data_IF_456727768092
#
_entry.id   IF_456727768092
#
_cell.length_a   1.000
_cell.length_b   1.000
_cell.length_c   1.000
_cell.angle_alpha   90.00
_cell.angle_beta   90.00
_cell.angle_gamma   90.00
#
_symmetry.space_group_name_H-M   'P 1'
#
loop_
_entity.id
_entity.type
_entity.pdbx_description
1 polymer ?
#
# COMPACT_ATOMS: atom_id res chain seq x y z
N UNK A 1 -3.31 -0.03 -29.30
CA UNK A 1 -2.72 -1.32 -29.48
C UNK A 1 -1.93 -1.05 -31.06
N UNK A 2 -0.48 -0.24 -30.96
CA UNK A 2 0.72 -0.74 -31.91
C UNK A 2 0.92 -1.69 -31.92
N UNK A 3 0.77 -2.81 -32.95
CA UNK A 3 0.70 -4.32 -33.27
C UNK A 3 2.15 -5.08 -32.54
N UNK A 4 2.11 -5.91 -31.70
CA UNK A 4 3.22 -7.05 -31.47
C UNK A 4 3.65 -7.46 -33.26
N UNK A 5 2.63 -7.30 -33.62
CA UNK A 5 3.07 -8.15 -35.14
C UNK A 5 4.97 -7.41 -35.68
N UNK A 6 5.01 -6.07 -35.30
CA UNK A 6 6.16 -5.22 -35.55
C UNK A 6 7.74 -5.43 -34.63
N UNK A 7 7.47 -6.46 -33.63
CA UNK A 7 8.57 -6.93 -33.36
C UNK A 7 8.63 -8.24 -33.65
N UNK A 8 7.58 -8.81 -33.72
CA UNK A 8 7.20 -10.21 -34.47
C UNK A 8 8.74 -10.58 -35.59
N UNK A 9 8.38 -9.71 -36.21
CA UNK A 9 8.86 -9.65 -37.69
C UNK A 9 10.62 -9.58 -37.55
N UNK A 10 11.01 -9.03 -36.39
CA UNK A 10 12.60 -8.60 -36.02
C UNK A 10 12.90 -10.08 -35.50
N UNK A 11 12.22 -11.19 -34.94
CA UNK A 11 12.54 -11.95 -34.32
C UNK A 11 12.64 -13.75 -35.19
N UNK A 12 12.46 -13.39 -36.25
CA UNK A 12 12.38 -14.81 -37.07
C UNK A 12 13.72 -15.09 -37.52
N UNK A 13 14.53 -15.17 -37.00
CA UNK A 13 16.29 -15.65 -37.93
C UNK A 13 16.68 -16.88 -36.36
N UNK A 14 16.38 -17.36 -35.63
CA UNK A 14 16.76 -18.51 -34.68
C UNK A 14 15.62 -19.14 -34.78
N UNK A 15 16.38 -20.61 -35.09
CA UNK A 15 15.37 -21.42 -34.80
C UNK A 15 15.87 -22.13 -33.21
N UNK A 16 14.82 -22.43 -32.28
CA UNK A 16 14.92 -23.18 -31.34
C UNK A 16 15.51 -24.89 -31.19
N UNK A 17 16.44 -25.35 -30.87
CA UNK A 17 16.25 -26.90 -30.90
C UNK A 17 15.24 -26.79 -29.34
N UNK A 18 14.77 -27.67 -29.66
CA UNK A 18 13.31 -28.18 -28.49
C UNK A 18 14.47 -28.92 -27.66
N UNK A 19 14.77 -27.97 -26.06
CA UNK A 19 14.90 -29.11 -25.07
C UNK A 19 13.57 -28.92 -24.04
N UNK A 20 13.33 -30.20 -23.99
CA UNK A 20 11.80 -30.80 -22.72
C UNK A 20 12.36 -30.25 -21.49
N UNK A 21 12.00 -29.13 -20.80
CA UNK A 21 12.05 -29.05 -19.37
C UNK A 21 10.94 -29.55 -19.32
N UNK A 22 11.07 -30.62 -17.96
CA UNK A 22 10.30 -30.90 -16.95
C UNK A 22 10.60 -30.34 -16.06
N UNK A 23 9.19 -29.27 -15.65
CA UNK A 23 8.76 -28.86 -13.91
C UNK A 23 9.02 -29.80 -13.08
N UNK A 24 10.06 -28.91 -11.66
CA UNK A 24 10.46 -29.82 -10.79
C UNK A 24 9.96 -28.77 -10.08
N UNK A 25 8.88 -29.60 -8.83
CA UNK A 25 7.87 -28.75 -7.58
C UNK A 25 9.14 -28.77 -6.58
N UNK A 26 8.83 -27.48 -6.02
CA UNK A 26 9.77 -26.83 -5.17
C UNK A 26 10.14 -27.86 -4.06
N UNK A 27 11.19 -28.24 -3.34
CA UNK A 27 11.40 -29.03 -2.50
C UNK A 27 10.91 -28.73 -0.81
N UNK A 28 10.17 -29.61 -0.40
CA UNK A 28 9.93 -29.81 0.94
C UNK A 28 11.11 -28.60 1.83
N UNK A 29 12.39 -28.64 1.25
CA UNK A 29 13.36 -27.98 1.81
C UNK A 29 13.26 -26.05 1.46
N UNK A 30 12.66 -26.36 0.21
CA UNK A 30 12.45 -24.50 -0.79
C UNK A 30 11.45 -23.84 0.39
N UNK A 31 10.64 -25.30 0.62
CA UNK A 31 9.64 -24.47 1.48
C UNK A 31 9.89 -24.32 3.26
N UNK A 32 10.61 -24.65 3.74
CA UNK A 32 11.05 -24.58 4.94
C UNK A 32 12.38 -23.12 4.79
N UNK A 33 12.98 -23.18 3.63
CA UNK A 33 14.02 -21.88 3.50
C UNK A 33 12.87 -20.53 3.49
N UNK A 34 11.82 -20.78 2.92
CA UNK A 34 10.91 -19.64 2.70
C UNK A 34 10.64 -19.46 4.26
N UNK A 35 10.24 -20.23 5.24
CA UNK A 35 9.61 -20.00 6.30
C UNK A 35 11.16 -19.09 7.19
N UNK A 36 12.50 -19.47 6.94
CA UNK A 36 13.47 -18.86 7.48
C UNK A 36 14.31 -17.68 7.50
N UNK A 37 13.48 -16.44 6.91
CA UNK A 37 13.71 -14.96 6.53
C UNK A 37 12.99 -14.07 7.60
N UNK A 38 13.44 -12.28 7.54
CA UNK A 38 13.48 -11.37 7.87
C UNK A 38 12.42 -10.66 8.50
N UNK A 39 12.74 -9.36 8.78
CA UNK A 39 11.34 -9.27 9.87
C UNK A 39 10.11 -8.00 8.61
N UNK A 40 10.84 -7.82 7.83
CA UNK A 40 9.14 -8.04 6.73
C UNK A 40 8.16 -9.35 7.06
N UNK A 41 9.29 -10.22 7.85
CA UNK A 41 8.14 -11.63 8.41
C UNK A 41 7.45 -11.31 9.73
N UNK A 42 7.50 -10.33 10.42
CA UNK A 42 6.74 -9.56 11.44
C UNK A 42 5.61 -8.82 11.24
N UNK A 43 5.42 -8.07 9.95
CA UNK A 43 4.68 -6.62 9.63
C UNK A 43 3.56 -7.85 8.62
N UNK A 44 5.06 -8.84 7.74
CA UNK A 44 4.07 -10.06 7.17
C UNK A 44 3.72 -11.11 8.16
N UNK A 45 4.07 -11.12 8.92
CA UNK A 45 2.97 -12.30 10.23
C UNK A 45 2.48 -12.05 10.83
N UNK A 46 2.41 -10.24 11.37
CA UNK A 46 1.21 -10.04 11.59
C UNK A 46 -0.09 -9.68 10.08
N UNK A 47 0.75 -9.80 9.09
CA UNK A 47 -0.05 -9.80 8.16
C UNK A 47 -0.83 -10.93 7.45
N UNK A 48 0.19 -12.36 7.78
CA UNK A 48 -0.02 -13.43 7.09
C UNK A 48 -1.28 -14.17 7.57
N UNK A 49 -2.38 -13.51 8.87
CA UNK A 49 -3.61 -14.28 8.81
C UNK A 49 -4.50 -13.74 7.75
N UNK A 50 -4.08 -12.53 6.87
CA UNK A 50 -4.79 -11.80 6.29
C UNK A 50 -4.24 -11.94 4.69
N UNK A 51 -3.21 -12.75 4.71
CA UNK A 51 -2.90 -13.53 3.27
C UNK A 51 -3.59 -14.37 2.61
N UNK A 52 -4.62 -14.63 1.45
CA UNK A 52 -5.21 -15.21 0.97
C UNK A 52 -5.09 -17.13 1.04
N UNK A 53 -4.23 -17.12 1.00
CA UNK A 53 -3.97 -18.56 1.32
C UNK A 53 -3.62 -18.91 2.94
N UNK A 54 -3.85 -18.28 3.63
CA UNK A 54 -3.50 -18.56 4.84
C UNK A 54 -5.12 -18.48 5.25
N UNK A 55 -6.38 -17.40 4.85
CA UNK A 55 -7.59 -17.79 5.69
C UNK A 55 -8.15 -18.51 4.75
N UNK A 56 -8.46 -18.67 3.33
CA UNK A 56 -8.65 -19.05 2.86
C UNK A 56 -9.67 -20.69 2.81
N UNK A 57 -8.68 -21.57 3.23
CA UNK A 57 -8.92 -22.73 4.15
C UNK A 57 -10.30 -22.97 5.06
N UNK A 58 -10.06 -22.10 5.56
CA UNK A 58 -10.65 -21.74 6.90
C UNK A 58 -12.33 -21.45 6.09
N UNK A 59 -12.25 -20.65 5.86
CA UNK A 59 -13.72 -20.31 4.68
C UNK A 59 -14.02 -19.88 4.07
N UNK A 60 -13.76 -21.24 2.95
CA UNK A 60 -14.04 -21.64 1.78
C UNK A 60 -14.93 -21.70 1.58
N UNK A 61 -15.86 -21.69 2.21
CA UNK A 61 -17.53 -22.45 2.64
C UNK A 61 -18.38 -20.41 2.55
N UNK A 62 -17.77 -19.63 2.59
CA UNK A 62 -18.05 -18.23 2.83
C UNK A 62 -17.19 -17.22 1.63
N UNK A 63 -16.71 -18.12 0.68
CA UNK A 63 -16.20 -17.22 -0.30
C UNK A 63 -16.17 -17.87 -1.34
N UNK A 64 -15.73 -16.85 -2.60
CA UNK A 64 -15.59 -17.55 -3.69
C UNK A 64 -14.34 -18.59 -3.93
N UNK A 65 -14.82 -19.51 -4.70
CA UNK A 65 -14.01 -20.67 -5.40
C UNK A 65 -12.63 -19.78 -5.85
N UNK A 66 -11.34 -20.59 -5.41
CA UNK A 66 -10.26 -19.78 -5.26
C UNK A 66 -9.01 -20.84 -5.50
N UNK A 67 -8.42 -20.96 -6.59
CA UNK A 67 -7.09 -21.51 -7.03
C UNK A 67 -5.38 -21.07 -7.18
N UNK A 68 -4.86 -21.69 -6.03
CA UNK A 68 -3.35 -20.85 -6.09
C UNK A 68 -2.27 -21.55 -6.91
N UNK A 69 -1.72 -20.24 -7.78
CA UNK A 69 -0.45 -20.79 -8.46
C UNK A 69 0.60 -20.23 -7.78
N UNK A 70 1.46 -21.41 -7.68
CA UNK A 70 2.45 -21.00 -6.96
C UNK A 70 3.91 -20.19 -7.92
N UNK A 71 4.23 -18.77 -7.54
CA UNK A 71 5.02 -17.88 -8.19
C UNK A 71 6.46 -17.96 -8.01
N UNK A 72 7.36 -18.08 -8.62
CA UNK A 72 9.02 -18.92 -8.02
C UNK A 72 9.69 -17.61 -8.40
N UNK A 73 10.47 -17.37 -7.80
CA UNK A 73 11.26 -15.95 -7.44
C UNK A 73 12.09 -15.58 -8.81
N UNK A 74 11.89 -16.58 -9.78
CA UNK A 74 12.36 -16.30 -11.02
C UNK A 74 11.52 -15.37 -12.25
N UNK A 75 10.28 -15.84 -11.74
CA UNK A 75 9.17 -15.54 -12.46
C UNK A 75 8.52 -13.99 -11.81
N UNK A 76 8.64 -13.55 -10.37
CA UNK A 76 8.25 -12.57 -9.61
C UNK A 76 9.35 -11.63 -10.40
N UNK A 77 10.65 -12.01 -10.69
CA UNK A 77 11.59 -11.17 -11.22
C UNK A 77 11.33 -10.45 -12.45
N UNK A 78 11.10 -11.88 -13.29
CA UNK A 78 10.22 -11.56 -14.63
C UNK A 78 9.70 -10.66 -14.75
N UNK A 79 8.58 -10.79 -14.21
CA UNK A 79 7.42 -9.61 -14.13
C UNK A 79 7.75 -8.37 -13.69
N UNK A 80 8.84 -8.46 -12.47
CA UNK A 80 9.28 -6.66 -12.57
C UNK A 80 10.06 -6.55 -13.53
N UNK A 81 11.05 -7.02 -14.31
CA UNK A 81 11.99 -6.83 -15.19
C UNK A 81 11.00 -6.46 -16.54
N UNK A 82 9.92 -7.32 -16.61
CA UNK A 82 8.88 -6.48 -17.71
C UNK A 82 8.17 -5.24 -17.64
N UNK A 83 7.97 -5.15 -16.17
CA UNK A 83 7.19 -3.98 -15.69
C UNK A 83 8.23 -2.59 -16.02
N UNK A 84 9.53 -2.54 -15.50
CA UNK A 84 10.77 -1.57 -15.24
C UNK A 84 11.41 -1.41 -17.08
N UNK A 85 11.39 -2.45 -18.16
CA UNK A 85 11.67 -2.09 -19.26
C UNK A 85 10.09 -1.56 -20.06
N UNK A 86 8.95 -2.07 -19.92
CA UNK A 86 7.71 -1.04 -20.91
C UNK A 86 7.52 0.12 -20.07
N UNK A 87 7.56 0.18 -18.70
CA UNK A 87 6.84 1.26 -18.15
C UNK A 87 7.88 2.50 -17.44
N UNK A 88 8.86 1.94 -16.84
CA UNK A 88 10.07 2.81 -16.50
C UNK A 88 10.78 3.05 -17.58
N UNK A 89 10.65 2.24 -18.88
CA UNK A 89 12.06 2.60 -19.38
C UNK A 89 13.70 2.29 -19.21
N UNK A 90 13.37 1.00 -18.24
CA UNK A 90 15.13 0.82 -17.66
C UNK A 90 15.12 -0.65 -18.48
N UNK A 91 15.85 -1.27 -19.20
CA UNK A 91 16.36 -2.16 -20.15
C UNK A 91 16.83 -3.12 -19.57
N UNK A 92 15.90 -4.08 -18.66
CA UNK A 92 16.31 -4.88 -17.82
C UNK A 92 15.77 -6.13 -18.37
N UNK A 93 14.92 -6.35 -19.03
CA UNK A 93 13.91 -7.67 -20.11
C UNK A 93 14.94 -8.61 -20.67
N UNK A 94 15.13 -9.63 -21.00
CA UNK A 94 15.82 -10.34 -21.28
C UNK A 94 14.90 -11.73 -22.07
N UNK A 95 15.39 -12.31 -23.36
CA UNK A 95 14.60 -13.57 -23.98
C UNK A 95 14.32 -14.66 -22.83
N UNK A 96 14.93 -14.83 -21.79
CA UNK A 96 14.80 -15.98 -20.72
C UNK A 96 13.87 -15.98 -19.91
N UNK A 97 13.77 -14.13 -19.43
CA UNK A 97 12.53 -13.55 -18.62
C UNK A 97 11.05 -13.65 -19.26
N UNK A 98 11.32 -13.77 -21.23
CA UNK A 98 10.27 -13.75 -21.97
C UNK A 98 9.83 -15.19 -22.30
N UNK A 99 10.59 -16.07 -22.13
CA UNK A 99 10.19 -17.82 -21.95
C UNK A 99 9.61 -17.87 -20.44
N UNK A 100 9.63 -17.05 -19.40
CA UNK A 100 9.51 -17.60 -17.93
C UNK A 100 8.12 -17.15 -18.19
N UNK A 101 7.58 -15.44 -18.64
CA UNK A 101 6.26 -15.22 -18.57
C UNK A 101 5.76 -16.05 -19.79
N UNK A 102 6.36 -16.43 -20.21
CA UNK A 102 4.87 -17.06 -21.30
C UNK A 102 4.73 -18.63 -20.79
N UNK A 103 5.75 -19.15 -19.44
CA UNK A 103 5.52 -20.05 -19.39
C UNK A 103 4.16 -20.19 -17.87
N UNK A 104 4.37 -18.83 -17.00
CA UNK A 104 3.58 -18.44 -16.52
C UNK A 104 2.15 -18.63 -16.85
N UNK A 105 1.83 -17.64 -17.91
CA UNK A 105 0.87 -17.45 -18.60
C UNK A 105 0.10 -18.85 -19.38
N UNK A 106 1.01 -19.86 -20.09
CA UNK A 106 0.12 -21.07 -20.07
C UNK A 106 -0.02 -21.96 -18.65
N UNK A 107 0.51 -21.36 -17.48
CA UNK A 107 -0.39 -22.14 -16.21
C UNK A 107 -1.30 -21.90 -15.86
N UNK A 108 -1.49 -20.27 -15.94
CA UNK A 108 -2.59 -19.28 -15.69
C UNK A 108 -3.81 -19.80 -16.59
N UNK A 109 -3.88 -19.72 -17.93
CA UNK A 109 -4.91 -20.47 -19.03
C UNK A 109 -5.26 -22.45 -19.02
N UNK A 110 -3.89 -22.61 -18.35
CA UNK A 110 -4.27 -24.23 -17.86
C UNK A 110 -5.37 -24.31 -16.96
N UNK A 111 -4.80 -23.55 -15.56
CA UNK A 111 -6.21 -23.51 -14.48
C UNK A 111 -7.19 -22.94 -14.98
N UNK A 112 -7.74 -21.49 -15.95
CA UNK A 112 -9.29 -21.42 -16.00
C UNK A 112 -9.77 -22.24 -16.87
N UNK A 113 -8.87 -23.10 -17.64
CA UNK A 113 -9.58 -24.10 -18.57
C UNK A 113 -10.03 -25.02 -18.24
N UNK A 114 -9.51 -25.38 -17.18
CA UNK A 114 -9.47 -26.96 -16.12
C UNK A 114 -10.28 -26.96 -14.85
N UNK A 115 -10.39 -25.91 -14.18
CA UNK A 115 -11.19 -25.86 -13.29
C UNK A 115 -12.54 -25.06 -14.04
N UNK A 116 -13.61 -25.98 -14.12
CA UNK A 116 -15.39 -25.49 -13.90
C UNK A 116 -15.54 -24.29 -13.53
N UNK A 117 -15.26 -23.47 -12.27
CA UNK A 117 -15.72 -22.86 -11.01
C UNK A 117 -15.41 -21.70 -12.17
N UNK A 118 -14.23 -21.53 -12.83
CA UNK A 118 -13.30 -20.32 -13.86
C UNK A 118 -14.09 -20.43 -15.25
N UNK A 119 -15.27 -21.02 -15.86
CA UNK A 119 -15.95 -21.25 -17.04
C UNK A 119 -16.29 -19.46 -17.54
N UNK A 120 -17.16 -18.62 -16.46
CA UNK A 120 -16.86 -17.17 -16.78
C UNK A 120 -15.65 -16.31 -16.44
N UNK A 121 -14.64 -16.65 -16.47
CA UNK A 121 -13.43 -16.23 -15.93
C UNK A 121 -13.15 -16.19 -14.12
N UNK A 122 -11.86 -15.57 -14.10
CA UNK A 122 -11.22 -15.22 -12.29
C UNK A 122 -10.71 -14.23 -12.59
N UNK A 123 -10.88 -13.70 -11.04
CA UNK A 123 -10.04 -12.23 -10.64
C UNK A 123 -8.72 -12.92 -10.42
N UNK A 124 -7.95 -12.61 -10.74
CA UNK A 124 -6.30 -12.61 -10.52
C UNK A 124 -5.68 -11.60 -9.23
N UNK A 125 -5.05 -11.97 -8.44
CA UNK A 125 -4.46 -11.30 -7.07
C UNK A 125 -3.47 -12.12 -7.02
N UNK A 126 -1.99 -11.20 -6.28
CA UNK A 126 -1.66 -12.03 -5.18
C UNK A 126 -2.09 -11.80 -3.77
N UNK A 127 -1.68 -12.97 -2.77
CA UNK A 127 -1.55 -13.02 -1.62
C UNK A 127 -2.51 -11.94 -0.66
N UNK A 128 -1.65 -10.54 -0.37
CA UNK A 128 -1.90 -9.52 0.50
C UNK A 128 -2.23 -8.27 -0.21
N UNK A 129 -2.99 -8.43 -1.48
CA UNK A 129 -3.57 -6.71 -2.55
C UNK A 129 -3.92 -8.01 -3.60
N UNK A 130 -5.13 -7.54 -3.33
CA UNK A 130 -6.16 -7.21 -5.02
C UNK A 130 -5.26 -6.06 -5.92
N UNK A 131 -5.40 -6.27 -7.12
CA UNK A 131 -4.73 -5.27 -7.83
C UNK A 131 -5.86 -4.22 -8.64
N UNK A 132 -6.42 -3.13 -7.32
CA UNK A 132 -8.02 -2.72 -7.91
C UNK A 132 -7.87 -1.55 -8.59
N UNK A 133 -6.35 -0.86 -7.97
CA UNK A 133 -6.01 0.01 -8.88
C UNK A 133 -5.23 -0.03 -10.44
N UNK A 134 -5.87 -1.77 -11.07
CA UNK A 134 -5.28 -1.83 -11.99
C UNK A 134 -5.92 -1.55 -13.73
N UNK A 135 -5.64 -1.04 -14.37
CA UNK A 135 -6.63 -1.03 -15.53
C UNK A 135 -7.68 -1.74 -16.20
N UNK A 136 -8.93 -1.69 -16.47
CA UNK A 136 -9.83 -3.01 -16.81
C UNK A 136 -9.26 -3.37 -18.29
N UNK A 137 -9.36 -4.35 -19.31
CA UNK A 137 -9.02 -4.49 -20.45
C UNK A 137 -9.71 -4.16 -21.05
N UNK A 138 -11.22 -4.30 -20.93
CA UNK A 138 -12.20 -3.53 -21.33
C UNK A 138 -12.71 -2.33 -20.39
N UNK A 139 -12.60 -1.24 -20.38
CA UNK A 139 -13.11 -0.09 -19.74
C UNK A 139 -14.52 -0.18 -20.33
N UNK A 140 -15.34 -0.14 -21.15
CA UNK A 140 -16.66 -0.04 -21.93
C UNK A 140 -17.56 -1.20 -21.59
N UNK A 141 -16.93 -2.25 -21.20
CA UNK A 141 -17.22 -3.58 -20.81
C UNK A 141 -18.07 -3.27 -19.01
N UNK A 142 -16.76 -2.96 -18.21
CA UNK A 142 -16.95 -2.86 -17.01
C UNK A 142 -17.98 -1.45 -16.70
N UNK A 143 -18.16 -0.27 -17.51
CA UNK A 143 -19.06 0.97 -17.06
C UNK A 143 -20.72 0.21 -17.56
N UNK A 144 -20.33 -0.43 -18.72
CA UNK A 144 -21.75 -0.75 -18.98
C UNK A 144 -22.45 -2.06 -17.69
N UNK A 145 -21.51 -2.53 -17.52
CA UNK A 145 -22.09 -3.68 -16.14
C UNK A 145 -22.28 -2.70 -14.91
N UNK A 146 -21.54 -1.81 -14.57
CA UNK A 146 -21.71 -1.23 -13.61
C UNK A 146 -23.54 -0.68 -13.18
N UNK A 147 -23.29 0.01 -14.47
CA UNK A 147 -24.99 1.40 -14.92
C UNK A 147 -26.05 -0.15 -14.47
N UNK A 148 -25.84 -1.32 -15.55
CA UNK A 148 -26.76 -2.09 -15.18
C UNK A 148 -26.80 -2.40 -13.59
N UNK A 149 -26.00 -2.98 -13.33
CA UNK A 149 -26.17 -3.50 -11.88
C UNK A 149 -26.82 -2.83 -10.75
N UNK A 150 -26.29 -0.98 -11.24
CA UNK A 150 -26.75 -0.02 -9.70
C UNK A 150 -28.32 0.55 -10.21
N UNK A 151 -28.28 0.36 -11.61
CA UNK A 151 -30.23 0.43 -12.32
C UNK A 151 -30.93 -0.68 -11.57
N UNK A 152 -30.31 -1.92 -11.31
CA UNK A 152 -31.30 -3.38 -11.30
C UNK A 152 -31.15 -2.71 -9.14
N UNK A 153 -30.07 -2.02 -8.66
CA UNK A 153 -30.37 -2.08 -7.14
C UNK A 153 -31.29 -0.45 -7.22
N UNK A 154 -31.17 0.13 -7.92
CA UNK A 154 -31.92 1.25 -8.09
C UNK A 154 -33.65 1.22 -7.71
N UNK A 155 -33.64 -0.13 -8.92
CA UNK A 155 -35.12 -0.92 -8.94
C UNK A 155 -35.65 -1.55 -7.89
N UNK A 156 -34.69 -2.01 -6.77
CA UNK A 156 -35.29 -2.65 -5.84
C UNK A 156 -34.96 -1.52 -4.51
N UNK A 157 -35.20 -0.33 -4.69
CA UNK A 157 -35.42 1.05 -3.76
C UNK A 157 -33.76 0.80 -2.90
N UNK A 158 -32.88 0.62 -3.58
CA UNK A 158 -31.32 0.80 -2.88
C UNK A 158 -31.30 2.38 -2.81
N UNK A 159 -30.32 2.86 -2.03
CA UNK A 159 -30.19 2.44 -1.21
C UNK A 159 -30.60 2.39 0.25
N UNK A 160 -31.47 2.80 0.42
CA UNK A 160 -32.48 3.02 1.41
C UNK A 160 -33.37 2.10 1.90
N UNK A 161 -34.15 1.38 0.92
CA UNK A 161 -35.44 0.10 1.36
C UNK A 161 -34.79 -1.03 1.54
N UNK A 162 -33.41 -1.30 1.03
CA UNK A 162 -32.58 -2.48 0.94
C UNK A 162 -31.67 -2.10 2.25
N UNK A 163 -31.02 -1.72 2.98
CA UNK A 163 -30.19 -1.21 4.43
C UNK A 163 -30.14 -1.83 4.91
N UNK A 164 -31.39 -1.97 5.88
CA UNK A 164 -31.62 -2.79 6.99
C UNK A 164 -31.39 -4.53 6.54
N UNK A 165 -32.08 -4.79 5.54
CA UNK A 165 -31.71 -6.26 5.36
C UNK A 165 -30.12 -6.65 4.54
N UNK A 166 -29.76 -5.76 4.45
CA UNK A 166 -28.01 -5.90 3.81
C UNK A 166 -27.36 -5.92 5.66
N UNK A 167 -28.11 -4.60 6.40
CA UNK A 167 -27.02 -4.71 7.62
C UNK A 167 -27.29 -6.14 8.31
N UNK A 168 -28.66 -6.76 8.34
CA UNK A 168 -28.67 -8.09 8.78
C UNK A 168 -28.21 -9.13 8.26
N UNK A 169 -27.78 -9.33 7.25
CA UNK A 169 -27.45 -10.47 6.53
C UNK A 169 -25.79 -10.09 6.24
N UNK A 170 -24.98 -9.11 6.65
CA UNK A 170 -23.37 -8.74 7.18
C UNK A 170 -23.58 -9.39 8.29
N UNK A 171 -23.86 -8.74 9.01
CA UNK A 171 -24.24 -9.04 11.10
C UNK A 171 -24.18 -10.79 10.85
N UNK A 172 -25.06 -11.35 10.28
CA UNK A 172 -25.50 -12.73 10.30
C UNK A 172 -24.63 -13.69 9.46
N UNK A 173 -23.22 -13.12 8.20
CA UNK A 173 -22.86 -13.57 7.88
C UNK A 173 -21.17 -13.33 8.54
N UNK A 174 -21.27 -12.53 8.92
CA UNK A 174 -19.82 -11.95 10.39
C UNK A 174 -19.81 -13.29 11.30
N UNK A 175 -21.14 -13.39 11.90
CA UNK A 175 -20.92 -14.46 13.15
C UNK A 175 -20.77 -15.62 12.53
N UNK A 176 -21.17 -16.04 11.48
CA UNK A 176 -20.90 -16.98 10.87
C UNK A 176 -19.04 -17.64 10.63
N UNK A 177 -18.68 -16.46 10.09
CA UNK A 177 -17.20 -16.27 9.69
C UNK A 177 -16.47 -16.29 10.72
N UNK A 178 -16.50 -15.19 11.35
CA UNK A 178 -16.05 -14.79 12.94
C UNK A 178 -15.19 -16.10 13.30
N UNK A 179 -15.96 -17.43 13.77
CA UNK A 179 -15.66 -18.24 14.12
C UNK A 179 -14.24 -19.10 13.81
N UNK A 180 -14.65 -18.94 12.38
CA UNK A 180 -13.16 -19.63 11.76
C UNK A 180 -12.11 -18.49 11.43
N UNK A 181 -12.09 -17.11 11.39
CA UNK A 181 -10.84 -16.41 11.65
C UNK A 181 -9.84 -16.26 12.46
N UNK A 182 -9.76 -16.78 13.78
CA UNK A 182 -9.38 -16.51 14.99
C UNK A 182 -8.28 -15.14 14.99
N UNK A 183 -8.85 -14.44 14.37
CA UNK A 183 -8.08 -13.20 15.03
C UNK A 183 -9.39 -12.18 16.01
N UNK A 184 -8.79 -11.42 16.72
CA UNK A 184 -9.45 -10.23 18.02
C UNK A 184 -9.80 -9.33 16.75
N UNK A 185 -9.33 -8.75 15.98
CA UNK A 185 -9.33 -7.75 15.61
C UNK A 185 -9.07 -7.57 13.84
N UNK A 186 -10.10 -7.20 13.22
CA UNK A 186 -9.52 -7.38 11.57
C UNK A 186 -10.86 -6.35 10.83
N UNK A 187 -10.56 -6.03 9.55
CA UNK A 187 -11.74 -5.80 8.36
C UNK A 187 -11.91 -7.09 7.67
N UNK A 188 -13.22 -6.40 7.32
CA UNK A 188 -13.60 -8.09 6.36
C UNK A 188 -14.66 -7.42 5.26
N UNK A 189 -14.71 -7.09 4.06
CA UNK A 189 -14.95 -7.24 2.91
C UNK A 189 -15.81 -8.03 2.69
N UNK A 190 -16.84 -7.46 2.55
CA UNK A 190 -18.31 -8.76 2.16
C UNK A 190 -18.81 -8.01 0.65
N UNK A 191 -19.49 -8.73 0.09
CA UNK A 191 -20.29 -8.06 -1.83
C UNK A 191 -21.91 -8.98 -1.15
N UNK A 192 -22.91 -8.13 -1.60
CA UNK A 192 -24.12 -8.44 -1.89
C UNK A 192 -24.65 -8.84 -3.34
N UNK A 193 -25.26 -10.25 -3.34
CA UNK A 193 -25.78 -10.51 -4.49
C UNK A 193 -27.32 -10.37 -4.07
N UNK A 194 -27.59 -9.09 -5.16
CA UNK A 194 -28.78 -9.16 -5.49
C UNK A 194 -29.84 -9.61 -6.00
N UNK A 195 -29.28 -10.61 -6.58
CA UNK A 195 -30.80 -12.02 -7.22
C UNK A 195 -30.78 -12.81 -6.66
N UNK A 196 -29.56 -13.19 -5.61
CA UNK A 196 -29.45 -14.62 -4.57
C UNK A 196 -30.17 -13.86 -3.22
N UNK A 197 -30.30 -12.26 -2.83
CA UNK A 197 -30.06 -11.46 -1.82
C UNK A 197 -29.01 -12.52 -0.56
N UNK A 198 -28.13 -12.87 -0.84
CA UNK A 198 -26.99 -13.32 -0.42
C UNK A 198 -25.95 -12.58 0.23
N UNK A 199 -25.43 -12.80 0.84
CA UNK A 199 -23.57 -11.71 1.40
C UNK A 199 -22.41 -12.63 1.30
N UNK A 200 -21.26 -12.45 0.00
CA UNK A 200 -20.47 -13.12 0.49
C UNK A 200 -19.34 -12.68 1.02
N UNK A 201 -18.12 -13.27 1.06
CA UNK A 201 -16.59 -12.85 1.64
C UNK A 201 -16.13 -12.45 0.80
N UNK A 202 -14.97 -11.59 0.93
CA UNK A 202 -13.82 -10.69 -0.73
C UNK A 202 -12.87 -10.96 0.29
N UNK A 203 -12.74 -10.51 1.15
CA UNK A 203 -11.62 -10.01 1.52
C UNK A 203 -11.48 -9.89 2.99
N UNK A 204 -10.25 -10.05 3.89
CA UNK A 204 -10.06 -9.99 5.43
C UNK A 204 -8.54 -9.35 5.58
N UNK A 205 -8.60 -8.50 6.19
CA UNK A 205 -7.85 -7.25 5.95
C UNK A 205 -7.30 -6.94 7.70
N UNK A 206 -6.50 -6.27 7.77
CA UNK A 206 -5.80 -6.52 9.27
C UNK A 206 -6.45 -4.79 9.93
N UNK A 207 -6.98 -4.57 11.37
CA UNK A 207 -7.53 -3.82 11.37
C UNK A 207 -6.20 -2.70 12.00
N UNK A 208 -5.85 -2.08 11.22
CA UNK A 208 -4.98 -1.14 10.88
C UNK A 208 -5.16 0.63 9.72
N UNK A 209 -3.97 1.40 10.25
CA UNK A 209 -4.25 3.00 9.71
C UNK A 209 -3.84 2.21 7.91
N UNK A 210 -3.51 1.10 7.97
CA UNK A 210 -3.01 0.40 6.40
C UNK A 210 -3.98 -0.39 5.30
N UNK A 211 -5.01 -0.06 6.68
CA UNK A 211 -6.77 -0.86 5.21
C UNK A 211 -7.61 0.58 5.27
N UNK A 212 -8.13 0.52 4.08
CA UNK A 212 -9.12 1.63 3.73
C UNK A 212 -10.61 1.10 4.52
N UNK A 213 -10.92 2.72 5.25
CA UNK A 213 -12.07 2.72 6.10
C UNK A 213 -13.13 2.75 5.53
N UNK A 214 -13.05 2.77 4.22
CA UNK A 214 -14.50 3.43 3.47
C UNK A 214 -15.07 5.14 3.91
N UNK A 215 -16.22 4.92 4.55
CA UNK A 215 -17.32 5.60 5.01
C UNK A 215 -16.83 6.19 6.51
N UNK A 216 -15.73 5.81 7.26
CA UNK A 216 -14.95 6.23 8.16
C UNK A 216 -13.81 6.36 8.24
N UNK A 217 -13.10 7.24 8.58
CA UNK A 217 -11.69 7.97 9.28
C UNK A 217 -11.44 7.20 10.38
N UNK A 218 -10.19 6.69 10.30
CA UNK A 218 -9.02 5.82 11.46
C UNK A 218 -8.74 7.44 12.38
N UNK A 219 -8.84 8.13 11.89
CA UNK A 219 -7.89 9.22 13.13
C UNK A 219 -9.86 10.18 13.92
N UNK A 220 -10.67 10.46 12.73
CA UNK A 220 -11.95 10.95 13.22
C UNK A 220 -12.82 9.92 14.11
N UNK A 221 -13.01 8.84 13.77
CA UNK A 221 -13.33 7.97 14.21
C UNK A 221 -13.22 6.45 15.00
N UNK A 222 -12.12 7.12 15.26
CA UNK A 222 -10.86 5.95 16.80
C UNK A 222 -11.83 5.65 17.39
N UNK A 223 -12.47 6.45 18.40
CA UNK A 223 -12.86 5.64 19.44
C UNK A 223 -13.95 4.98 19.32
N UNK A 224 -15.21 5.37 17.76
CA UNK A 224 -15.86 4.37 17.66
C UNK A 224 -15.59 2.95 16.86
N UNK A 225 -14.28 3.02 16.05
CA UNK A 225 -13.95 1.65 15.61
C UNK A 225 -13.49 0.82 16.70
N UNK A 226 -12.85 1.24 17.41
CA UNK A 226 -12.23 0.62 19.07
C UNK A 226 -12.95 0.12 19.64
N UNK A 227 -14.16 1.29 19.90
CA UNK A 227 -15.04 1.07 21.48
C UNK A 227 -16.14 1.19 21.16
N UNK A 228 -16.84 1.62 20.06
CA UNK A 228 -18.31 2.27 19.95
C UNK A 228 -19.11 1.64 19.20
N UNK A 229 -20.53 1.47 19.45
CA UNK A 229 -21.50 0.58 19.20
C UNK A 229 -21.24 0.37 17.42
N UNK A 230 -22.09 -0.70 17.00
CA UNK A 230 -21.83 -1.03 16.00
C UNK A 230 -22.35 -0.14 14.97
N UNK A 231 -22.01 1.01 14.45
CA UNK A 231 -22.09 1.82 12.87
C UNK A 231 -22.05 1.24 11.71
N UNK A 232 -23.45 1.94 11.22
CA UNK A 232 -23.62 1.37 9.59
C UNK A 232 -23.94 2.20 9.00
N UNK A 233 -22.82 3.16 7.77
CA UNK A 233 -23.14 4.51 7.15
C UNK A 233 -23.42 3.60 5.88
N UNK A 234 -23.96 4.47 5.06
CA UNK A 234 -24.39 4.06 3.74
C UNK A 234 -24.39 5.36 2.83
N UNK A 235 -23.60 5.29 1.68
CA UNK A 235 -23.73 6.30 0.69
C UNK A 235 -24.66 6.25 0.08
N UNK A 236 -25.60 7.73 -0.22
CA UNK A 236 -27.10 7.62 -0.69
C UNK A 236 -27.21 8.47 -2.07
N UNK A 237 -26.06 9.18 -1.99
CA UNK A 237 -26.20 9.80 -3.34
C UNK A 237 -24.60 9.42 -4.46
N UNK A 238 -25.23 9.31 -5.75
CA UNK A 238 -24.48 8.67 -6.12
C UNK A 238 -22.97 9.79 -6.40
N UNK A 239 -21.79 9.08 -6.60
CA UNK A 239 -20.91 10.46 -7.24
C UNK A 239 -20.69 10.81 -8.50
N UNK A 240 -20.83 12.08 -7.65
CA UNK A 240 -21.00 13.11 -9.18
C UNK A 240 -19.97 12.94 -10.27
N UNK A 241 -18.73 12.49 -10.45
CA UNK A 241 -17.67 12.12 -11.26
C UNK A 241 -17.67 10.33 -11.46
N UNK A 242 -18.19 9.58 -11.35
CA UNK A 242 -18.59 8.31 -11.16
C UNK A 242 -17.83 7.53 -12.83
N UNK A 243 -17.98 8.48 -13.61
CA UNK A 243 -18.56 8.18 -15.22
C UNK A 243 -16.68 8.26 -15.27
N UNK A 244 -16.39 9.60 -15.01
CA UNK A 244 -14.90 9.65 -15.51
C UNK A 244 -14.29 9.24 -14.86
N UNK A 245 -14.45 8.70 -13.34
CA UNK A 245 -13.85 7.88 -12.19
C UNK A 245 -13.49 6.55 -13.09
N UNK A 246 -14.38 5.92 -13.87
CA UNK A 246 -14.42 4.41 -14.92
C UNK A 246 -13.73 4.70 -15.95
N UNK A 247 -13.69 6.17 -16.92
CA UNK A 247 -13.45 5.74 -18.18
C UNK A 247 -12.09 6.63 -17.94
N UNK A 248 -11.56 7.58 -17.10
CA UNK A 248 -10.35 7.79 -17.11
C UNK A 248 -9.11 6.84 -16.70
N UNK A 249 -8.19 6.90 -17.35
CA UNK A 249 -6.77 6.51 -16.97
C UNK A 249 -6.87 7.26 -15.82
N UNK A 250 -6.22 6.19 -15.08
CA UNK A 250 -5.10 6.22 -13.46
C UNK A 250 -4.01 7.11 -13.72
N UNK A 251 -3.41 6.97 -14.79
CA UNK A 251 -1.99 7.80 -15.29
C UNK A 251 -2.67 9.07 -15.96
N UNK A 252 -3.50 9.39 -16.50
CA UNK A 252 -4.47 10.22 -16.98
C UNK A 252 -4.82 11.43 -15.56
N UNK A 253 -4.82 10.78 -14.17
CA UNK A 253 -5.67 11.37 -13.54
C UNK A 253 -4.53 11.50 -12.40
N UNK A 254 -3.49 10.79 -12.67
CA UNK A 254 -2.02 11.17 -11.43
C UNK A 254 -1.39 12.52 -12.71
N UNK A 255 -1.75 13.03 -13.77
CA UNK A 255 -1.35 14.11 -14.44
C UNK A 255 -2.27 15.37 -14.12
N UNK A 256 -3.46 15.24 -13.60
CA UNK A 256 -4.34 16.22 -13.11
C UNK A 256 -4.62 16.83 -12.04
N UNK A 257 -4.70 17.81 -11.38
CA UNK A 257 -4.80 17.72 -10.19
C UNK A 257 -5.95 17.70 -9.61
N UNK A 258 -6.12 16.54 -8.92
CA UNK A 258 -7.25 15.65 -8.58
C UNK A 258 -6.90 16.62 -7.11
N UNK A 259 -8.53 17.06 -6.74
CA UNK A 259 -9.14 17.45 -4.90
C UNK A 259 -9.01 16.21 -4.64
N UNK A 260 -8.60 16.49 -3.40
CA UNK A 260 -8.67 15.52 -2.50
C UNK A 260 -9.69 14.78 -1.94
N UNK A 261 -10.35 13.70 -1.92
CA UNK A 261 -11.46 12.98 -1.51
C UNK A 261 -12.07 13.17 0.08
N UNK A 262 -10.98 13.36 1.20
CA UNK A 262 -11.40 13.85 2.22
C UNK A 262 -11.93 15.71 2.20
N UNK A 263 -10.90 16.26 1.07
CA UNK A 263 -12.05 17.43 0.87
C UNK A 263 -13.15 17.18 0.22
N UNK A 264 -13.47 16.61 -0.14
CA UNK A 264 -14.75 16.45 -0.87
C UNK A 264 -16.23 15.97 0.24
N UNK A 265 -15.48 15.21 0.94
CA UNK A 265 -15.94 15.30 1.73
C UNK A 265 -16.73 15.46 3.04
N UNK A 266 -15.24 16.68 3.09
CA UNK A 266 -15.70 17.92 4.10
C UNK A 266 -16.73 18.92 3.51
N UNK A 267 -16.49 19.52 2.40
CA UNK A 267 -17.38 19.81 1.69
C UNK A 267 -18.79 19.67 1.58
N UNK A 268 -19.13 18.28 2.09
CA UNK A 268 -20.68 17.47 1.97
C UNK A 268 -20.89 17.73 3.27
N UNK A 269 -20.28 17.47 4.47
CA UNK A 269 -20.93 17.50 5.74
C UNK A 269 -21.34 19.02 5.99
N UNK A 270 -20.41 20.02 5.68
CA UNK A 270 -20.47 21.65 6.33
C UNK A 270 -22.24 21.86 5.64
N UNK A 271 -22.91 21.51 4.61
CA UNK A 271 -24.04 21.92 3.86
C UNK A 271 -25.71 21.31 4.69
N UNK A 272 -25.31 20.78 5.35
CA UNK A 272 -26.44 20.49 6.48
C UNK A 272 -26.21 20.99 8.46
N UNK A 273 -27.47 22.29 8.35
CA UNK A 273 -27.29 22.70 9.63
C UNK A 273 -26.26 23.53 10.07
N UNK A 274 -26.74 25.17 10.87
CA UNK A 274 -26.43 25.49 11.50
C UNK A 274 -25.88 25.06 13.21
N UNK A 275 -26.13 23.98 13.44
CA UNK A 275 -26.01 23.55 14.56
C UNK A 275 -24.47 22.92 14.41
N UNK A 276 -24.02 22.50 13.16
CA UNK A 276 -23.01 22.23 12.91
C UNK A 276 -22.01 23.25 12.79
N UNK A 277 -22.59 24.13 12.55
CA UNK A 277 -21.23 25.38 12.21
C UNK A 277 -21.03 26.25 13.68
N UNK A 278 -22.59 25.81 14.53
CA UNK A 278 -22.02 26.19 15.91
C UNK A 278 -20.77 25.45 16.82
N UNK A 279 -21.22 23.88 16.33
CA UNK A 279 -19.79 22.79 17.09
C UNK A 279 -18.77 22.84 16.19
N UNK A 280 -18.84 23.40 15.16
CA UNK A 280 -17.53 23.33 14.44
C UNK A 280 -16.95 24.81 15.08
N UNK A 281 -17.51 25.98 15.65
CA UNK A 281 -16.95 27.16 16.13
C UNK A 281 -16.42 26.86 17.76
N UNK A 282 -17.14 25.75 18.48
CA UNK A 282 -16.59 25.42 19.53
C UNK A 282 -15.62 24.30 19.65
N UNK A 283 -15.67 23.40 18.64
CA UNK A 283 -14.56 22.38 18.18
C UNK A 283 -13.18 22.86 17.23
N UNK A 284 -13.39 24.55 16.99
CA UNK A 284 -11.86 24.78 16.34
C UNK A 284 -11.41 25.48 17.19
N UNK A 285 -11.27 25.20 19.04
CA UNK A 285 -10.77 25.74 20.21
C UNK A 285 -9.51 24.84 20.10
N UNK A 286 -9.52 23.52 19.49
CA UNK A 286 -8.59 22.70 19.72
C UNK A 286 -7.45 23.24 19.05
N UNK A 287 -6.21 23.74 19.29
CA UNK A 287 -5.21 23.93 18.32
C UNK A 287 -4.79 23.29 17.70
N UNK A 288 -4.56 22.91 16.53
CA UNK A 288 -4.17 22.37 15.61
C UNK A 288 -2.87 23.25 15.67
N UNK A 289 -1.83 21.66 16.25
CA UNK A 289 -0.63 21.87 16.19
C UNK A 289 -0.02 22.00 15.00
N UNK A 290 0.84 22.49 14.31
CA UNK A 290 1.48 22.65 13.15
C UNK A 290 2.79 21.18 13.16
N UNK A 291 2.67 20.38 12.67
CA UNK A 291 3.69 19.35 12.78
C UNK A 291 4.58 19.76 11.59
N UNK A 292 6.06 20.06 12.28
CA UNK A 292 6.92 20.05 10.85
C UNK A 292 7.86 19.04 11.31
N UNK A 293 8.32 18.44 9.99
CA UNK A 293 9.22 16.94 10.15
C UNK A 293 10.38 17.28 9.03
N UNK A 294 11.84 17.15 9.40
CA UNK A 294 13.08 17.17 8.49
C UNK A 294 13.30 16.16 8.48
N UNK A 295 13.06 15.94 7.19
CA UNK A 295 13.78 14.72 6.03
C UNK A 295 15.16 15.16 5.63
N UNK A 296 16.25 14.01 6.07
CA UNK A 296 17.34 14.48 5.80
C UNK A 296 17.30 13.35 4.43
N UNK A 297 17.03 11.94 4.52
CA UNK A 297 17.45 10.91 3.86
C UNK A 297 16.11 10.81 2.94
N UNK A 298 15.80 9.04 2.97
CA UNK A 298 15.10 8.08 1.42
C UNK A 298 13.79 8.91 1.51
N UNK A 299 13.24 9.75 2.81
CA UNK A 299 11.93 10.43 3.10
C UNK A 299 11.42 11.75 1.91
N UNK A 300 13.34 12.24 1.52
CA UNK A 300 13.09 13.51 0.87
C UNK A 300 12.48 13.57 -1.00
N UNK A 301 12.27 14.53 -1.19
CA UNK A 301 11.75 14.58 -2.50
C UNK A 301 12.43 13.72 -3.89
N UNK A 302 11.97 12.56 -4.63
CA UNK A 302 12.22 12.26 -5.69
C UNK A 302 13.38 11.04 -5.13
N UNK A 303 13.39 10.41 -4.23
CA UNK A 303 13.35 8.88 -3.43
C UNK A 303 11.85 8.32 -3.35
N UNK A 304 12.56 6.92 -2.86
CA UNK A 304 11.25 5.93 -3.38
C UNK A 304 10.29 5.75 -1.71
N UNK A 305 10.23 6.43 -0.81
CA UNK A 305 9.34 6.52 -0.27
C UNK A 305 8.78 7.61 -0.06
N UNK A 306 9.63 8.44 -0.33
CA UNK A 306 8.49 10.06 -0.57
C UNK A 306 6.93 9.87 -0.95
N UNK A 307 7.31 9.65 -1.98
CA UNK A 307 5.62 9.29 -2.62
C UNK A 307 4.19 8.66 -1.72
N UNK A 308 4.93 7.38 -1.12
CA UNK A 308 4.06 7.16 0.13
C UNK A 308 3.87 7.53 1.29
N UNK A 309 4.65 8.67 1.78
CA UNK A 309 4.33 8.75 3.06
C UNK A 309 4.30 10.45 3.35
N UNK A 310 4.98 11.51 1.70
CA UNK A 310 5.12 12.56 1.95
C UNK A 310 3.89 13.33 1.06
N UNK A 311 3.71 12.50 -0.24
CA UNK A 311 3.22 12.98 -1.58
C UNK A 311 1.94 14.17 -0.96
N UNK A 312 1.15 13.72 -0.18
CA UNK A 312 0.01 14.66 0.67
C UNK A 312 0.68 15.83 1.59
N UNK A 313 1.73 16.26 2.25
CA UNK A 313 2.25 16.85 2.67
C UNK A 313 2.80 18.29 2.45
N UNK A 314 2.53 19.36 3.05
CA UNK A 314 2.88 20.37 2.53
C UNK A 314 4.76 20.42 2.34
N UNK A 315 4.65 20.72 1.59
CA UNK A 315 6.45 21.28 1.32
C UNK A 315 6.42 22.83 1.97
N UNK A 316 7.42 23.05 3.21
CA UNK A 316 7.90 24.06 3.40
C UNK A 316 9.19 24.85 2.75
N UNK A 317 10.19 24.22 2.64
CA UNK A 317 11.43 24.49 1.80
C UNK A 317 12.35 23.39 2.11
N UNK A 318 13.45 23.68 1.56
CA UNK A 318 14.98 23.02 1.91
C UNK A 318 15.45 23.95 2.91
N UNK A 319 16.38 22.94 3.91
CA UNK A 319 16.45 23.78 4.97
C UNK A 319 17.64 23.00 5.23
N UNK A 320 18.75 23.85 6.19
CA UNK A 320 19.75 23.15 6.87
C UNK A 320 20.42 23.08 8.21
N UNK A 321 20.47 21.95 9.12
CA UNK A 321 20.50 21.95 10.44
C UNK A 321 21.29 23.09 11.09
N UNK A 322 21.04 23.39 12.07
CA UNK A 322 21.62 25.00 12.29
C UNK A 322 22.95 24.46 13.05
N UNK A 323 22.97 23.15 13.93
CA UNK A 323 23.15 22.74 14.58
C UNK A 323 24.23 21.73 13.88
N UNK A 324 25.76 21.28 14.18
CA UNK A 324 26.18 19.81 13.24
C UNK A 324 25.81 18.87 14.28
N UNK A 325 25.13 18.03 13.06
CA UNK A 325 24.47 16.30 13.25
C UNK A 325 25.71 15.09 12.95
N UNK A 326 25.37 14.47 13.22
CA UNK A 326 26.46 13.52 12.55
C UNK A 326 25.17 12.15 12.01
N UNK A 327 25.33 12.48 10.87
CA UNK A 327 24.57 11.74 9.72
C UNK A 327 25.95 11.12 9.20
N UNK A 328 25.41 9.49 8.98
CA UNK A 328 25.84 8.63 8.60
C UNK A 328 25.72 7.77 7.38
N UNK A 329 26.06 7.19 6.61
CA UNK A 329 25.50 6.31 6.14
C UNK A 329 25.77 4.43 6.07
N UNK A 330 25.29 3.95 6.14
CA UNK A 330 25.55 1.94 6.86
C UNK A 330 26.07 1.30 5.85
N UNK A 331 26.60 0.05 5.63
CA UNK A 331 26.89 -0.65 4.28
C UNK A 331 25.98 -1.10 3.61
N UNK A 332 24.63 -0.23 3.70
CA UNK A 332 23.19 -0.81 2.62
C UNK A 332 23.24 0.21 2.14
N UNK A 333 23.65 1.52 2.40
CA UNK A 333 23.62 2.86 1.59
C UNK A 333 22.45 3.58 2.22
N UNK A 334 21.62 3.10 3.87
CA UNK A 334 20.66 3.90 4.01
C UNK A 334 21.31 4.76 5.37
N UNK A 335 20.67 6.25 5.03
CA UNK A 335 20.92 7.44 6.43
C UNK A 335 20.40 7.14 7.48
N UNK A 336 21.67 7.37 8.51
CA UNK A 336 20.52 7.43 9.66
C UNK A 336 21.80 8.76 10.49
N UNK A 337 20.67 9.62 11.03
CA UNK A 337 21.16 10.42 11.97
C UNK A 337 21.59 9.71 13.64
N UNK A 338 22.53 10.30 13.87
CA UNK A 338 23.26 9.74 15.25
C UNK A 338 22.73 11.01 16.34
N UNK A 339 22.90 10.68 17.48
CA UNK A 339 22.81 11.78 18.79
C UNK A 339 24.42 11.92 19.25
N UNK A 340 25.20 11.49 18.30
CA UNK A 340 26.70 11.23 18.66
C UNK A 340 27.54 13.18 18.80
N UNK A 341 28.61 13.26 19.28
CA UNK A 341 29.08 14.56 18.88
C UNK A 341 29.98 14.50 17.90
N UNK A 342 29.91 15.60 16.90
CA UNK A 342 30.90 15.28 15.99
C UNK A 342 29.40 16.04 14.86
N UNK A 343 30.24 15.55 13.35
CA UNK A 343 29.10 15.81 12.07
C UNK A 343 29.29 17.32 11.28
N UNK A 344 28.02 17.38 11.04
CA UNK A 344 28.02 18.09 9.58
C UNK A 344 27.04 18.81 9.35
N UNK A 345 26.78 20.18 9.66
CA UNK A 345 25.83 20.97 8.68
C UNK A 345 24.28 20.01 8.10
N UNK A 346 23.76 19.08 8.13
CA UNK A 346 22.75 18.64 7.10
C UNK A 346 22.02 19.01 6.61
N UNK A 347 21.93 19.09 5.50
CA UNK A 347 20.95 19.33 4.33
C UNK A 347 19.81 18.48 3.74
N UNK A 348 18.64 18.57 4.03
CA UNK A 348 17.07 18.40 4.24
C UNK A 348 16.17 19.17 3.50
N UNK A 349 15.23 18.74 3.73
CA UNK A 349 13.75 19.53 3.56
C UNK A 349 12.78 19.16 4.59
N UNK A 350 12.03 20.37 4.68
CA UNK A 350 10.97 20.38 5.83
C UNK A 350 9.69 20.34 5.19
N UNK A 351 8.62 19.68 5.90
CA UNK A 351 7.34 19.46 5.41
C UNK A 351 6.48 19.82 6.48
N UNK A 352 5.06 20.33 6.49
CA UNK A 352 4.49 20.65 7.49
C UNK A 352 2.85 19.09 7.20
N UNK A 353 2.88 18.21 8.38
CA UNK A 353 2.59 17.05 7.93
C UNK A 353 1.14 17.40 9.24
N UNK A 354 0.29 16.65 8.80
CA UNK A 354 -0.75 16.62 9.49
C UNK A 354 -0.22 15.39 10.70
N UNK A 355 -0.94 15.10 11.98
CA UNK A 355 -1.03 14.22 13.08
C UNK A 355 -1.25 12.38 12.17
N UNK A 356 -1.91 12.41 11.10
CA UNK A 356 -2.39 11.31 10.45
C UNK A 356 -0.39 10.72 9.83
N UNK A 357 -0.27 11.61 9.01
CA UNK A 357 0.84 11.38 8.16
C UNK A 357 1.97 10.98 9.32
N UNK A 358 2.21 11.88 10.40
CA UNK A 358 3.19 11.71 11.22
C UNK A 358 3.14 10.29 12.15
N UNK A 359 1.91 9.61 12.68
CA UNK A 359 1.75 8.40 13.06
C UNK A 359 2.12 7.45 12.18
N UNK A 360 2.09 7.67 10.38
CA UNK A 360 2.28 6.55 9.50
C UNK A 360 3.84 6.73 9.76
N UNK A 361 4.34 7.69 9.46
CA UNK A 361 5.89 8.10 9.73
C UNK A 361 6.42 6.78 11.03
N UNK A 362 6.05 7.13 12.16
CA UNK A 362 6.26 7.04 13.17
C UNK A 362 6.39 5.18 13.28
N UNK A 363 5.23 4.79 12.48
CA UNK A 363 5.12 3.60 12.35
C UNK A 363 6.30 2.76 11.74
N UNK A 364 6.62 3.43 10.50
CA UNK A 364 7.60 2.97 9.24
C UNK A 364 9.03 3.11 9.75
N UNK A 365 9.29 4.46 10.37
CA UNK A 365 10.79 4.53 11.41
C UNK A 365 10.73 3.17 12.76
N UNK A 366 9.61 3.08 12.67
CA UNK A 366 9.88 1.72 14.27
C UNK A 366 10.19 2.68 15.41
N UNK A 367 9.23 4.36 15.81
CA UNK A 367 9.37 4.32 16.91
C UNK A 367 9.34 3.63 18.18
N UNK A 368 8.03 2.94 18.08
CA UNK A 368 7.17 2.04 18.94
C UNK A 368 8.75 1.10 19.27
N UNK A 369 9.36 0.94 18.77
CA UNK A 369 10.13 -0.43 18.17
C UNK A 369 11.72 -0.01 18.64
N UNK A 370 11.65 1.41 19.21
CA UNK A 370 13.11 2.07 19.48
C UNK A 370 14.09 1.53 18.41
N UNK A 371 13.53 1.68 17.07
CA UNK A 371 14.26 1.80 15.91
C UNK A 371 15.31 2.86 15.81
N UNK A 372 14.03 3.85 15.63
CA UNK A 372 14.53 5.58 15.76
C UNK A 372 13.65 6.13 17.03
N UNK A 373 14.13 7.37 17.34
CA UNK A 373 13.88 7.99 18.18
C UNK A 373 13.54 9.45 17.58
N UNK A 374 11.79 9.86 17.25
CA UNK A 374 11.83 11.43 17.05
C UNK A 374 12.39 12.44 17.91
N UNK A 375 13.15 13.50 17.53
CA UNK A 375 13.43 14.65 18.70
C UNK A 375 13.41 15.59 17.69
N UNK A 376 13.30 16.98 18.34
CA UNK A 376 13.34 18.00 17.43
C UNK A 376 14.61 18.46 17.33
N UNK A 377 14.95 19.34 15.48
CA UNK A 377 15.67 19.38 15.26
C UNK A 377 15.95 21.34 15.40
N UNK A 378 16.69 22.23 15.19
CA UNK A 378 16.23 23.37 14.83
C UNK A 378 17.14 23.42 13.03
N UNK A 379 16.57 23.63 12.54
CA UNK A 379 16.91 23.90 10.95
C UNK A 379 16.75 25.29 10.38
N UNK A 380 17.66 26.11 9.78
CA UNK A 380 17.44 27.09 8.92
C UNK A 380 16.98 27.02 7.27
N UNK A 381 15.65 27.34 7.45
CA UNK A 381 15.38 27.53 5.84
C UNK A 381 16.10 28.19 4.67
N UNK A 382 16.19 27.84 3.61
CA UNK A 382 16.50 28.95 2.29
C UNK A 382 16.63 30.35 2.48
N UNK A 383 15.56 30.55 3.11
CA UNK A 383 14.94 32.19 3.04
C UNK A 383 15.70 32.81 4.21
N UNK A 384 16.40 32.10 5.05
CA UNK A 384 17.34 32.29 6.31
C UNK A 384 16.34 32.37 7.55
N UNK A 385 14.78 31.62 7.58
CA UNK A 385 14.56 31.72 8.95
C UNK A 385 14.45 30.25 9.36
N UNK A 386 14.49 30.32 10.84
CA UNK A 386 15.26 29.49 11.92
C UNK A 386 13.19 28.37 12.23
N UNK A 387 13.34 27.23 12.51
CA UNK A 387 12.45 26.55 12.51
C UNK A 387 13.18 25.57 13.26
N UNK A 388 11.85 25.13 14.32
CA UNK A 388 11.95 23.71 14.94
C UNK A 388 11.34 23.02 14.68
N UNK A 389 11.31 21.64 14.04
CA UNK A 389 10.87 20.24 13.48
C UNK A 389 11.34 19.26 14.21
N UNK A 390 10.69 18.24 14.16
CA UNK A 390 10.96 16.70 14.47
C UNK A 390 11.55 15.76 13.35
N UNK A 391 12.89 15.17 13.76
CA UNK A 391 13.65 14.85 12.92
C UNK A 391 13.79 13.25 13.75
N UNK A 392 14.45 11.76 12.36
CA UNK A 392 14.05 10.29 13.50
C UNK A 392 15.77 10.78 13.31
N UNK A 393 15.95 10.07 14.80
CA UNK A 393 17.24 9.77 15.18
C UNK A 393 17.35 8.36 15.48
N UNK A 394 18.42 7.69 15.11
CA UNK A 394 19.21 6.23 15.29
C UNK A 394 19.37 5.86 16.57
N UNK A 395 18.60 5.19 17.50
CA UNK A 395 18.51 5.25 19.22
C UNK A 395 19.84 4.29 19.16
N UNK A 396 20.19 3.14 18.58
CA UNK A 396 21.17 2.63 18.84
C UNK A 396 22.62 3.02 17.56
N UNK A 397 23.48 4.05 18.08
CA UNK A 397 24.61 4.12 17.13
C UNK A 397 25.73 2.86 16.81
N UNK A 398 25.81 2.32 17.41
CA UNK A 398 26.68 0.66 16.90
C UNK A 398 28.14 1.25 16.73
N UNK A 399 28.59 0.39 15.94
CA UNK A 399 29.68 0.91 15.19
C UNK A 399 29.48 2.10 14.14
N UNK A 400 28.46 2.29 13.57
CA UNK A 400 28.39 3.67 12.49
C UNK A 400 28.95 4.88 13.52
N UNK A 401 29.02 5.05 14.28
CA UNK A 401 29.71 5.86 15.07
C UNK A 401 30.71 6.48 14.54
N UNK A 402 31.58 5.42 14.25
CA UNK A 402 32.85 5.68 13.81
C UNK A 402 32.89 5.54 12.13
N UNK A 403 31.88 6.14 11.46
CA UNK A 403 31.97 6.04 10.07
C UNK A 403 32.13 7.50 9.50
N UNK A 404 32.41 7.61 8.47
CA UNK A 404 32.66 9.51 7.90
C UNK A 404 31.25 9.78 8.04
N UNK A 405 31.07 10.95 9.30
CA UNK A 405 29.97 11.93 8.78
C UNK A 405 29.68 12.74 7.00
N UNK A 406 28.78 12.43 6.79
CA UNK A 406 28.32 13.48 5.80
C UNK A 406 27.49 14.90 5.80
N UNK A 407 27.29 15.53 5.09
CA UNK A 407 26.71 16.81 5.15
C UNK A 407 25.06 16.93 4.22
N UNK A 408 24.91 16.02 3.34
CA UNK A 408 24.01 15.44 2.25
C UNK A 408 23.69 14.18 2.42
N UNK A 409 22.52 13.85 2.24
CA UNK A 409 22.17 12.21 1.60
C UNK A 409 21.76 12.60 0.23
N UNK A 410 22.32 12.76 -1.03
CA UNK A 410 22.29 12.82 -2.46
C UNK A 410 21.10 11.34 -3.10
N UNK A 411 20.48 11.93 -3.74
CA UNK A 411 19.71 10.27 -5.00
C UNK A 411 20.95 9.84 -5.73
N UNK A 412 21.83 10.50 -6.13
CA UNK A 412 23.04 10.00 -7.32
C UNK A 412 23.43 8.90 -6.04
N UNK A 413 23.64 9.14 -4.60
CA UNK A 413 24.45 8.26 -3.72
C UNK A 413 23.88 7.07 -3.36
N UNK A 414 22.26 7.79 -3.58
CA UNK A 414 21.22 6.10 -2.90
C UNK A 414 21.26 5.16 -4.24
N UNK A 415 21.15 5.95 -5.34
CA UNK A 415 20.74 4.99 -6.90
C UNK A 415 21.87 4.31 -6.93
N UNK A 416 23.22 4.27 -6.62
CA UNK A 416 24.70 3.80 -6.58
C UNK A 416 24.78 2.63 -5.35
N UNK A 417 24.58 2.70 -4.39
CA UNK A 417 25.07 2.33 -2.68
C UNK A 417 23.67 2.01 -2.26
N UNK A 418 22.48 2.08 -2.67
CA UNK A 418 21.38 1.37 -1.77
C UNK A 418 21.16 0.30 -1.94
N UNK A 419 20.80 -0.60 -1.08
CA UNK A 419 20.32 -2.16 -1.03
C UNK A 419 18.96 -2.17 -0.33
N UNK A 420 18.08 -2.49 -1.05
CA UNK A 420 16.67 -2.70 -0.14
C UNK A 420 16.63 -3.97 0.44
N UNK A 421 17.11 -4.99 -0.01
CA UNK A 421 16.95 -6.31 0.91
C UNK A 421 17.87 -6.33 1.72
N UNK A 422 19.12 -6.09 1.81
CA UNK A 422 20.13 -5.87 3.06
C UNK A 422 19.47 -4.91 3.79
N UNK A 423 19.22 -3.70 3.59
CA UNK A 423 18.14 -3.12 4.46
C UNK A 423 17.37 -3.46 5.44
N UNK A 424 16.48 -4.32 4.42
CA UNK A 424 15.32 -4.59 5.13
C UNK A 424 15.55 -6.02 5.54
N UNK A 425 16.58 -7.02 5.64
CA UNK A 425 17.07 -7.72 6.78
C UNK A 425 18.00 -6.89 7.61
N UNK A 426 18.77 -5.99 7.91
CA UNK A 426 19.38 -5.04 9.06
C UNK A 426 18.86 -4.76 9.84
N UNK A 427 17.20 -4.09 9.43
CA UNK A 427 15.73 -3.64 10.69
C UNK A 427 15.25 -4.72 11.10
N UNK A 428 15.57 -5.95 10.65
CA UNK A 428 15.19 -7.33 10.92
C UNK A 428 15.66 -7.64 12.18
N UNK A 429 17.19 -8.10 12.03
CA UNK A 429 18.33 -8.46 12.90
C UNK A 429 17.95 -7.71 14.24
N UNK A 430 18.17 -6.60 14.10
CA UNK A 430 18.17 -5.30 15.66
C UNK A 430 16.24 -5.78 16.18
N UNK A 431 15.36 -5.67 15.52
CA UNK A 431 14.14 -6.34 16.21
C UNK A 431 14.02 -7.93 16.58
N UNK A 432 14.83 -8.80 16.07
CA UNK A 432 14.89 -9.96 16.95
C UNK A 432 15.51 -10.36 18.00
N UNK A 433 16.99 -9.03 17.91
CA UNK A 433 17.75 -8.97 19.34
C UNK A 433 17.10 -8.57 20.34
N UNK A 434 16.10 -7.25 20.10
CA UNK A 434 15.59 -6.13 21.33
C UNK A 434 14.28 -6.87 21.85
N UNK A 435 13.76 -8.41 21.43
CA UNK A 435 12.99 -8.51 22.48
C UNK A 435 14.12 -10.11 23.15
#
# INVERSE_FOLDING_TARGET
MRSLKAIMNKLQKVKPEARTFTPIAPSPADALNLLSISSEHRIRSENLPFDIDVWYPRVKDFTFETAFLPLSLSEAQAIVNYYETFYNHRMKLTSEHIHMLKSLERRIEAELRTNQAFACGAFLRLCGRSPKEGEPLNRSQVLVKYNKDLEELYLQGAPLAIKDQVRSLIIEKWSQVHQHIGQESYVIDFSYDPNKKTIVMIELSPFRTCTGTAMFSWSQDQDQLHNGPLEFRIKTEMHPYIKELVEANWEDRWNAHVERYDSIYHKYQETTTWMSWLLSFFYRKTTIKDNFIFVYGTLKKGFHWHDKFLSTATFVGRATSVNKQALVVDDFGVPHLLNVKGGESISGEVWRVDEEVLSGLDDYEGVNKEYYSREPIEVRLDNGSVLSADAYYKVSAGSLAEGPFISEYTKSHHDKHYNPIKHAHAKQLQYLESN
#
